data_IF_994474070223
#
_entry.id   IF_994474070223
#
_cell.length_a   1.000
_cell.length_b   1.000
_cell.length_c   1.000
_cell.angle_alpha   90.00
_cell.angle_beta   90.00
_cell.angle_gamma   90.00
#
_symmetry.space_group_name_H-M   'P 1'
#
loop_
_entity.id
_entity.type
_entity.pdbx_description
1 polymer ?
#
# COMPACT_ATOMS: atom_id res chain seq x y z
N UNK A 1 49.04 37.16 41.06
CA UNK A 1 48.29 37.64 42.20
C UNK A 1 46.77 37.38 41.04
N UNK A 2 45.72 37.47 41.22
CA UNK A 2 44.60 37.74 40.75
C UNK A 2 43.74 36.57 39.60
N UNK A 3 43.00 35.28 40.42
CA UNK A 3 42.08 34.40 39.60
C UNK A 3 41.08 36.19 39.48
N UNK A 4 40.51 36.11 37.95
CA UNK A 4 38.89 36.62 37.94
C UNK A 4 38.49 36.04 37.01
N UNK A 5 37.05 35.12 36.96
CA UNK A 5 36.36 34.45 36.42
C UNK A 5 35.50 35.46 35.77
N UNK A 6 34.46 34.86 34.32
CA UNK A 6 32.92 34.84 34.11
C UNK A 6 33.44 34.77 32.52
N UNK A 7 32.50 33.81 32.19
CA UNK A 7 31.58 33.07 32.11
C UNK A 7 30.92 32.82 30.90
N UNK A 8 31.11 31.77 30.87
CA UNK A 8 30.42 30.73 29.31
C UNK A 8 29.18 30.22 29.39
N UNK A 9 27.96 31.17 29.29
CA UNK A 9 26.64 30.64 29.11
C UNK A 9 26.62 29.55 27.98
N UNK A 10 26.14 28.31 28.67
CA UNK A 10 26.15 27.17 27.50
C UNK A 10 24.53 26.99 27.29
N UNK A 11 24.16 27.79 26.20
CA UNK A 11 22.94 27.81 25.57
C UNK A 11 22.65 26.39 25.02
N UNK A 12 21.85 25.60 26.14
CA UNK A 12 20.96 24.51 25.93
C UNK A 12 20.10 24.69 25.52
N UNK A 13 20.23 24.52 24.10
CA UNK A 13 18.63 24.48 23.02
C UNK A 13 18.21 23.25 23.07
N UNK A 14 17.28 22.96 23.91
CA UNK A 14 16.10 21.69 24.23
C UNK A 14 15.07 21.98 23.33
N UNK A 15 15.12 21.92 21.71
CA UNK A 15 14.44 22.18 20.94
C UNK A 15 13.62 20.39 21.08
N UNK A 16 12.28 20.67 20.85
CA UNK A 16 11.43 19.59 20.88
C UNK A 16 11.85 18.56 20.13
N UNK A 17 12.51 17.53 20.07
CA UNK A 17 12.53 16.21 19.36
C UNK A 17 11.10 16.14 18.67
N UNK A 18 10.76 16.34 17.57
CA UNK A 18 9.50 16.21 16.41
C UNK A 18 9.98 14.35 16.56
N UNK A 19 9.52 13.34 16.76
CA UNK A 19 9.29 12.55 16.58
C UNK A 19 8.90 12.23 15.32
N UNK A 20 9.83 12.13 14.41
CA UNK A 20 9.43 11.06 12.68
C UNK A 20 8.95 10.11 13.33
N UNK A 21 7.30 9.83 13.14
CA UNK A 21 6.82 8.88 12.97
C UNK A 21 7.68 8.16 11.74
N UNK A 22 8.67 6.95 12.37
CA UNK A 22 8.99 6.56 11.46
C UNK A 22 8.05 5.16 10.78
N UNK A 23 7.53 5.66 9.75
CA UNK A 23 6.75 4.70 8.84
C UNK A 23 7.53 3.25 8.82
N UNK A 24 7.43 2.46 9.38
CA UNK A 24 7.79 1.11 10.16
C UNK A 24 7.91 0.50 8.67
N UNK A 25 8.47 -0.18 7.63
CA UNK A 25 8.33 -0.67 6.51
C UNK A 25 7.51 -1.73 6.82
N UNK A 26 6.47 -1.69 6.52
CA UNK A 26 5.93 -3.40 7.17
C UNK A 26 6.03 -4.12 5.77
N UNK A 27 6.20 -5.31 6.28
CA UNK A 27 6.54 -6.61 5.36
C UNK A 27 5.56 -7.21 5.69
N UNK A 28 4.69 -7.70 4.22
CA UNK A 28 3.34 -8.22 4.49
C UNK A 28 4.24 -9.60 3.94
N UNK A 29 3.34 -10.77 4.84
CA UNK A 29 3.58 -12.02 4.09
C UNK A 29 2.31 -13.08 4.25
N UNK A 30 2.91 -14.57 3.86
CA UNK A 30 2.04 -15.36 4.15
C UNK A 30 0.00 -14.96 3.31
N UNK A 31 -0.34 -15.04 4.12
CA UNK A 31 -2.19 -14.81 4.09
C UNK A 31 -2.14 -13.06 3.24
N UNK A 32 -1.65 -12.34 4.43
CA UNK A 32 -1.70 -10.92 3.39
C UNK A 32 -1.17 -10.49 2.24
N UNK A 33 0.14 -10.78 1.90
CA UNK A 33 0.52 -10.49 1.01
C UNK A 33 -0.26 -11.14 -0.34
N UNK A 34 -0.51 -12.68 -0.05
CA UNK A 34 -1.20 -13.21 -1.12
C UNK A 34 -2.45 -11.80 -1.41
N UNK A 35 -3.06 -11.37 -0.10
CA UNK A 35 -4.82 -11.07 -0.12
C UNK A 35 -3.88 -9.15 -1.29
N UNK A 36 -2.99 -8.95 -1.03
CA UNK A 36 -2.14 -7.71 -1.72
C UNK A 36 -2.20 -8.32 -2.82
N UNK A 37 -1.32 -9.57 -3.82
CA UNK A 37 -1.54 -10.01 -4.93
C UNK A 37 -3.27 -9.75 -5.44
N UNK A 38 -4.11 -10.18 -4.68
CA UNK A 38 -5.78 -10.44 -5.15
C UNK A 38 -6.27 -9.01 -5.35
N UNK A 39 -5.83 -8.23 -4.61
CA UNK A 39 -6.57 -6.33 -4.54
C UNK A 39 -5.63 -6.10 -5.51
N UNK A 40 -4.54 -6.28 -6.02
CA UNK A 40 -3.58 -5.83 -7.00
C UNK A 40 -3.84 -5.87 -8.51
N UNK A 41 -4.53 -7.38 -8.62
CA UNK A 41 -4.63 -7.91 -9.68
C UNK A 41 -6.31 -7.34 -10.33
N UNK A 42 -7.20 -6.96 -8.93
CA UNK A 42 -8.17 -6.95 -9.52
C UNK A 42 -8.16 -5.33 -9.82
N UNK A 43 -7.30 -4.57 -9.01
CA UNK A 43 -7.64 -3.16 -9.40
C UNK A 43 -6.44 -2.95 -11.00
N UNK A 44 -5.73 -3.29 -11.16
CA UNK A 44 -4.90 -3.25 -11.88
C UNK A 44 -5.28 -3.76 -13.66
N UNK A 45 -6.05 -4.72 -13.35
CA UNK A 45 -6.97 -5.08 -14.16
C UNK A 45 -8.05 -3.76 -15.05
N UNK A 46 -8.59 -3.64 -13.82
CA UNK A 46 -9.57 -2.97 -14.00
C UNK A 46 -9.38 -1.52 -14.68
N UNK A 47 -8.35 -0.87 -14.09
CA UNK A 47 -7.71 0.38 -15.05
C UNK A 47 -7.04 0.70 -16.25
N UNK A 48 -6.45 -1.06 -16.60
CA UNK A 48 -5.96 -1.34 -18.07
C UNK A 48 -6.68 -1.84 -18.44
N UNK A 49 -7.71 -2.37 -18.69
CA UNK A 49 -9.19 -2.66 -19.68
C UNK A 49 -9.90 -1.47 -20.11
N UNK A 50 -9.77 -0.20 -18.95
CA UNK A 50 -10.38 0.86 -18.98
C UNK A 50 -9.67 1.86 -19.88
N UNK A 51 -8.54 2.07 -19.59
CA UNK A 51 -7.92 2.40 -20.33
C UNK A 51 -7.35 2.06 -21.77
N UNK A 52 -7.68 0.69 -22.01
CA UNK A 52 -7.69 0.15 -23.52
C UNK A 52 -8.79 0.37 -23.87
N UNK A 53 -10.18 1.02 -23.49
CA UNK A 53 -11.19 0.90 -23.63
C UNK A 53 -12.23 -0.23 -23.86
N UNK A 54 -11.86 -1.29 -23.09
CA UNK A 54 -12.57 -2.38 -23.17
C UNK A 54 -13.13 -2.69 -22.02
N UNK A 55 -13.38 -1.69 -21.23
CA UNK A 55 -14.16 -1.96 -19.88
C UNK A 55 -14.59 -0.74 -19.48
N UNK A 56 -15.93 -0.62 -19.19
CA UNK A 56 -16.65 0.78 -18.93
C UNK A 56 -16.29 1.28 -17.63
N UNK A 57 -16.63 2.73 -17.51
CA UNK A 57 -15.93 2.90 -15.98
C UNK A 57 -16.97 2.11 -14.94
N UNK A 58 -17.94 2.17 -15.18
CA UNK A 58 -19.03 1.17 -13.72
C UNK A 58 -18.14 -0.07 -13.78
N UNK A 59 -17.93 -0.79 -14.47
CA UNK A 59 -17.15 -2.28 -13.83
C UNK A 59 -15.83 -2.27 -14.38
N UNK A 60 -15.14 -1.24 -14.32
CA UNK A 60 -13.48 -0.25 -13.14
C UNK A 60 -14.03 0.01 -11.91
N UNK A 61 -14.98 0.54 -11.62
CA UNK A 61 -15.28 1.04 -10.11
C UNK A 61 -16.11 -0.36 -9.58
N UNK A 62 -16.44 -1.51 -9.72
CA UNK A 62 -16.39 -2.56 -9.18
C UNK A 62 -15.41 -3.17 -8.90
N UNK A 63 -14.49 -3.73 -9.98
CA UNK A 63 -13.05 -4.40 -9.25
C UNK A 63 -12.38 -3.20 -8.69
N UNK A 64 -12.53 -1.55 -8.47
CA UNK A 64 -11.69 -1.01 -7.42
C UNK A 64 -12.37 -1.34 -6.21
N UNK A 65 -13.32 -1.48 -6.29
CA UNK A 65 -14.81 -1.35 -5.27
C UNK A 65 -13.97 -3.22 -4.24
N UNK A 66 -13.56 -3.89 -4.90
CA UNK A 66 -13.37 -5.49 -4.59
C UNK A 66 -12.40 -5.24 -4.04
N UNK A 67 -11.07 -4.46 -4.75
CA UNK A 67 -9.46 -4.16 -4.43
C UNK A 67 -9.98 -3.65 -2.84
N UNK A 68 -10.50 -2.53 -2.55
CA UNK A 68 -10.92 -1.69 -1.85
C UNK A 68 -11.09 -2.41 -0.54
N UNK A 69 -12.04 -3.64 -0.74
CA UNK A 69 -12.81 -4.37 0.54
C UNK A 69 -11.74 -5.41 0.83
N UNK A 70 -10.67 -5.89 -0.39
CA UNK A 70 -10.19 -7.14 0.29
C UNK A 70 -9.10 -6.76 0.88
N UNK A 71 -8.40 -5.51 0.75
CA UNK A 71 -7.56 -4.72 1.31
C UNK A 71 -7.83 -4.33 3.13
N UNK A 72 -9.36 -4.23 3.05
CA UNK A 72 -9.74 -3.94 4.46
C UNK A 72 -10.22 -4.91 5.21
N UNK A 73 -10.51 -5.90 4.43
CA UNK A 73 -11.10 -7.25 5.71
C UNK A 73 -9.82 -7.93 5.57
N UNK A 74 -8.76 -8.28 4.40
CA UNK A 74 -7.46 -9.20 4.59
C UNK A 74 -6.61 -8.79 4.64
N UNK A 75 -6.16 -7.44 4.69
CA UNK A 75 -4.73 -6.69 5.07
C UNK A 75 -4.91 -5.38 5.97
N UNK A 76 -4.45 -5.89 7.08
CA UNK A 76 -3.64 -5.29 8.11
C UNK A 76 -3.07 -4.22 8.57
N UNK A 77 -2.55 -3.12 9.24
CA UNK A 77 -2.31 -1.66 9.09
C UNK A 77 -3.08 -0.68 8.69
N UNK A 78 -2.53 0.41 8.45
CA UNK A 78 -2.76 1.85 8.24
C UNK A 78 -3.06 2.05 6.83
N UNK A 79 -4.34 2.70 6.14
CA UNK A 79 -4.36 2.97 4.74
C UNK A 79 -3.12 2.94 3.97
N UNK A 80 -2.16 4.02 4.90
CA UNK A 80 -1.22 4.61 4.36
C UNK A 80 -0.18 3.20 3.67
N UNK A 81 0.17 2.38 4.45
CA UNK A 81 0.86 0.81 4.27
C UNK A 81 0.32 0.26 3.33
N UNK A 82 -1.14 0.27 3.34
CA UNK A 82 -1.62 -1.08 2.56
C UNK A 82 -1.66 -0.16 0.93
N UNK A 83 -1.81 1.35 0.73
CA UNK A 83 -1.81 1.53 -0.57
C UNK A 83 -0.42 1.48 -1.07
N UNK A 84 0.81 2.03 -0.51
CA UNK A 84 1.90 1.86 -0.93
C UNK A 84 2.07 0.53 -0.98
N UNK A 85 2.00 -0.82 -0.06
CA UNK A 85 2.19 -2.12 -0.71
C UNK A 85 1.53 -2.28 -2.07
N UNK A 86 0.21 -1.59 -2.31
CA UNK A 86 -0.44 -1.71 -3.59
C UNK A 86 0.10 -1.05 -5.03
N UNK A 87 1.10 0.35 -4.32
CA UNK A 87 2.13 0.85 -5.67
C UNK A 87 3.20 -0.05 -5.67
N UNK A 88 3.87 -0.81 -4.91
CA UNK A 88 5.01 -1.13 -5.55
C UNK A 88 4.59 -3.08 -5.66
N UNK A 89 3.16 -3.35 -5.59
CA UNK A 89 2.49 -4.36 -6.93
C UNK A 89 2.84 -3.92 -8.19
N UNK A 90 1.67 -3.06 -8.57
CA UNK A 90 1.55 -2.17 -9.72
C UNK A 90 2.90 -2.42 -10.81
N UNK A 91 3.90 -1.26 -9.81
CA UNK A 91 5.25 -1.21 -10.21
C UNK A 91 6.07 -2.31 -10.61
N UNK A 92 6.09 -3.76 -9.79
CA UNK A 92 6.37 -5.40 -10.34
C UNK A 92 5.83 -5.37 -11.53
N UNK A 93 4.60 -5.10 -11.94
CA UNK A 93 3.92 -6.50 -12.53
C UNK A 93 4.17 -5.83 -14.33
N UNK A 94 3.81 -6.01 -14.95
CA UNK A 94 3.62 -5.66 -16.69
C UNK A 94 1.87 -6.01 -16.49
N UNK A 95 1.46 -5.22 -17.56
CA UNK A 95 -0.16 -5.16 -18.14
C UNK A 95 -0.56 -7.10 -18.35
N UNK A 96 0.30 -7.52 -19.36
CA UNK A 96 -0.10 -8.72 -19.56
C UNK A 96 0.50 -9.94 -18.75
N UNK A 97 1.04 -9.56 -17.94
CA UNK A 97 0.74 -10.58 -16.30
C UNK A 97 -0.11 -10.10 -15.75
N UNK A 98 -0.78 -9.21 -16.12
CA UNK A 98 -1.91 -9.30 -15.24
C UNK A 98 -3.17 -9.62 -15.98
N UNK A 99 -3.17 -9.20 -17.31
CA UNK A 99 -4.17 -9.86 -17.52
C UNK A 99 -4.56 -11.39 -17.76
N UNK A 100 -3.18 -12.04 -17.89
CA UNK A 100 -3.18 -13.21 -17.48
C UNK A 100 -2.99 -13.77 -16.32
N UNK A 101 -3.10 -12.93 -15.13
CA UNK A 101 -2.98 -13.91 -13.83
C UNK A 101 -4.19 -13.14 -13.84
N UNK A 102 -5.21 -12.55 -14.04
CA UNK A 102 -6.53 -12.20 -13.91
C UNK A 102 -7.24 -13.72 -14.18
N UNK A 103 -7.33 -13.37 -15.62
CA UNK A 103 -8.35 -14.92 -16.64
C UNK A 103 -7.60 -16.10 -15.46
N UNK A 104 -7.05 -16.20 -15.12
CA UNK A 104 -6.47 -17.93 -14.33
C UNK A 104 -6.81 -17.90 -13.18
N UNK A 105 -6.65 -16.57 -12.37
CA UNK A 105 -6.61 -16.83 -10.71
C UNK A 105 -7.73 -16.06 -10.01
N UNK A 106 -8.53 -14.91 -10.96
CA UNK A 106 -9.55 -14.50 -10.48
C UNK A 106 -10.79 -15.02 -9.41
N UNK A 107 -11.60 -15.87 -9.95
CA UNK A 107 -12.21 -16.96 -9.15
C UNK A 107 -11.89 -17.27 -8.26
N UNK A 108 -10.29 -17.74 -8.08
CA UNK A 108 -9.52 -18.47 -7.07
C UNK A 108 -9.25 -17.49 -6.07
N UNK A 109 -9.14 -16.00 -6.36
CA UNK A 109 -8.65 -15.25 -5.71
C UNK A 109 -10.11 -14.47 -4.50
N UNK A 110 -10.92 -14.41 -5.55
CA UNK A 110 -12.13 -14.21 -4.37
C UNK A 110 -13.13 -15.24 -3.29
N UNK A 111 -12.66 -16.81 -3.84
CA UNK A 111 -12.95 -17.58 -2.66
C UNK A 111 -12.31 -17.46 -1.69
N UNK A 112 -10.49 -17.30 -1.85
CA UNK A 112 -9.40 -17.10 -0.60
C UNK A 112 -9.91 -16.04 0.08
N UNK A 113 -10.31 -14.75 -0.58
CA UNK A 113 -10.60 -13.41 -0.03
C UNK A 113 -12.00 -13.10 -0.01
N UNK A 114 -12.88 -13.50 0.63
CA UNK A 114 -14.44 -12.94 0.51
C UNK A 114 -14.66 -11.56 0.60
N UNK A 115 -15.58 -11.10 0.18
CA UNK A 115 -15.79 -9.85 0.16
C UNK A 115 -17.21 -9.39 0.77
N UNK A 116 -17.85 -10.22 0.61
CA UNK A 116 -19.18 -10.14 1.71
C UNK A 116 -19.35 -10.80 3.24
#
# INVERSE_FOLDING_TARGET
>A
MRRAALGAVVLLLSGPAIAQAEVATRTYEGREASALRCANMMAFTGITLNRAGLMADAEKDVLLGISVLILERHVSGPWVSKKRAMEVMRDRRSVDDTLSDYQRNAPGCLKRFPIN
#
